data_IF_768514229245
#
_entry.id   IF_768514229245
#
_cell.length_a   1.000
_cell.length_b   1.000
_cell.length_c   1.000
_cell.angle_alpha   90.00
_cell.angle_beta   90.00
_cell.angle_gamma   90.00
#
_symmetry.space_group_name_H-M   'P 1'
#
loop_
_entity.id
_entity.type
_entity.pdbx_description
1 polymer ?
#
# COMPACT_ATOMS: atom_id res chain seq x y z
N UNK A 1 4.67 -27.19 5.67
CA UNK A 1 4.89 -28.87 4.68
C UNK A 1 4.54 -30.26 5.45
N UNK A 2 3.74 -30.63 5.02
CA UNK A 2 3.58 -32.41 5.68
C UNK A 2 4.63 -32.91 4.56
N UNK A 3 5.45 -33.37 5.37
CA UNK A 3 6.50 -34.16 4.68
C UNK A 3 5.89 -35.61 4.68
N UNK A 4 5.47 -36.38 3.53
CA UNK A 4 6.02 -37.90 3.50
C UNK A 4 6.84 -38.28 3.91
N UNK A 5 7.17 -38.94 5.20
CA UNK A 5 8.49 -39.74 5.60
C UNK A 5 8.49 -40.85 5.32
N UNK A 6 7.58 -41.81 4.70
CA UNK A 6 7.91 -43.00 3.53
C UNK A 6 8.02 -42.79 2.75
N UNK A 7 7.22 -42.16 1.64
CA UNK A 7 8.01 -41.51 0.61
C UNK A 7 9.57 -40.59 0.02
N UNK A 8 9.40 -40.12 1.38
CA UNK A 8 11.52 -39.63 1.88
C UNK A 8 12.41 -40.29 1.67
N UNK A 9 11.73 -41.57 2.93
CA UNK A 9 12.86 -42.67 3.11
C UNK A 9 12.96 -43.42 2.04
N UNK A 10 12.01 -43.65 1.09
CA UNK A 10 12.01 -44.27 0.14
C UNK A 10 12.77 -43.69 -0.90
N UNK A 11 12.74 -42.44 -1.40
CA UNK A 11 13.76 -42.18 -2.34
C UNK A 11 14.99 -41.63 -2.10
N UNK A 12 15.55 -41.92 -0.87
CA UNK A 12 16.70 -41.86 -0.62
C UNK A 12 17.45 -43.92 -0.89
N UNK A 13 16.52 -44.67 -1.39
CA UNK A 13 17.08 -46.16 -1.22
C UNK A 13 16.69 -46.77 0.04
N UNK A 14 15.74 -46.60 1.25
CA UNK A 14 15.16 -47.15 2.39
C UNK A 14 16.24 -46.62 3.42
N UNK A 15 15.28 -47.26 4.55
CA UNK A 15 15.89 -46.57 6.11
C UNK A 15 16.99 -47.11 6.49
N UNK A 16 17.85 -48.16 5.82
CA UNK A 16 19.21 -48.85 5.36
C UNK A 16 20.26 -47.95 4.73
N UNK A 17 20.08 -47.26 3.88
CA UNK A 17 20.88 -46.38 2.90
C UNK A 17 21.11 -45.16 4.04
N UNK A 18 19.75 -44.71 4.63
CA UNK A 18 19.98 -43.32 5.36
C UNK A 18 20.75 -43.81 6.19
N UNK A 19 20.66 -44.79 7.14
CA UNK A 19 21.64 -45.60 8.05
C UNK A 19 23.07 -44.89 7.64
N UNK A 20 23.60 -45.27 6.76
CA UNK A 20 25.02 -45.19 6.42
C UNK A 20 25.13 -43.45 5.92
N UNK A 21 24.09 -42.65 5.70
CA UNK A 21 24.50 -41.16 5.56
C UNK A 21 24.89 -40.44 6.88
N UNK A 22 25.63 -39.73 6.70
CA UNK A 22 26.38 -38.67 7.90
C UNK A 22 24.85 -37.20 7.76
N UNK A 23 25.21 -36.94 9.08
CA UNK A 23 24.24 -35.96 9.52
C UNK A 23 23.88 -34.61 8.30
N UNK A 24 25.28 -34.35 7.85
CA UNK A 24 24.94 -33.09 6.72
C UNK A 24 24.66 -34.32 5.46
N UNK A 25 24.94 -35.10 5.37
CA UNK A 25 24.66 -35.63 4.13
C UNK A 25 22.54 -35.50 3.77
N UNK A 26 22.10 -36.60 5.09
CA UNK A 26 20.83 -36.44 5.43
C UNK A 26 20.05 -34.81 5.36
N UNK A 27 20.83 -33.81 5.77
CA UNK A 27 20.38 -32.07 5.70
C UNK A 27 20.38 -32.22 4.21
N UNK A 28 21.04 -32.32 3.38
CA UNK A 28 21.36 -31.96 2.21
C UNK A 28 20.88 -32.44 1.14
N UNK A 29 20.45 -34.12 1.33
CA UNK A 29 19.40 -34.72 0.58
C UNK A 29 17.61 -34.32 0.92
N UNK A 30 18.01 -34.01 2.04
CA UNK A 30 16.08 -33.61 2.56
C UNK A 30 15.89 -31.88 1.91
N UNK A 31 16.51 -30.91 1.90
CA UNK A 31 16.59 -29.59 1.29
C UNK A 31 16.42 -30.26 -0.41
N UNK A 32 17.48 -31.12 -1.00
CA UNK A 32 17.22 -31.73 -2.55
C UNK A 32 16.14 -32.31 -2.67
N UNK A 33 15.47 -33.16 -1.54
CA UNK A 33 13.87 -33.53 -1.50
C UNK A 33 12.72 -32.93 -2.06
N UNK A 34 13.14 -31.60 -0.79
CA UNK A 34 12.10 -30.70 -0.56
C UNK A 34 12.04 -29.33 -2.38
N UNK A 35 13.13 -29.46 -2.47
CA UNK A 35 13.28 -28.21 -3.76
C UNK A 35 12.91 -29.67 -4.83
N UNK A 36 13.00 -30.93 -5.22
CA UNK A 36 12.18 -31.32 -6.15
C UNK A 36 10.39 -31.68 -5.69
N UNK A 37 10.08 -31.29 -4.46
CA UNK A 37 8.70 -31.44 -4.09
C UNK A 37 8.05 -30.25 -4.63
N UNK A 38 8.88 -28.98 -4.63
CA UNK A 38 8.64 -27.53 -5.25
C UNK A 38 8.32 -27.82 -6.90
N UNK A 39 9.55 -28.25 -7.64
CA UNK A 39 9.35 -28.55 -8.70
C UNK A 39 8.02 -29.37 -9.41
N UNK A 40 8.28 -30.60 -7.99
CA UNK A 40 6.69 -31.49 -8.30
C UNK A 40 4.94 -30.71 -8.16
N UNK A 41 5.50 -30.04 -6.96
CA UNK A 41 4.01 -29.42 -6.79
C UNK A 41 3.93 -28.06 -8.04
N UNK A 42 4.73 -27.95 -8.78
CA UNK A 42 4.08 -27.23 -10.17
C UNK A 42 3.02 -26.07 -9.73
N UNK A 43 3.69 -25.42 -8.84
CA UNK A 43 3.35 -23.60 -8.87
C UNK A 43 3.14 -23.37 -9.59
N UNK A 44 3.59 -23.59 -10.62
CA UNK A 44 3.78 -22.74 -11.98
C UNK A 44 2.55 -23.42 -12.81
N UNK A 45 2.90 -24.74 -13.23
CA UNK A 45 1.74 -25.00 -13.68
C UNK A 45 0.08 -24.96 -13.28
N UNK A 46 -0.19 -24.79 -11.76
CA UNK A 46 -1.24 -24.87 -11.01
C UNK A 46 -1.42 -23.16 -11.84
N UNK A 47 -0.23 -22.36 -12.18
CA UNK A 47 -0.47 -20.84 -12.12
C UNK A 47 -0.95 -20.91 -14.17
N UNK A 48 -0.06 -22.17 -14.67
CA UNK A 48 -0.34 -22.40 -16.17
C UNK A 48 -1.25 -23.36 -16.73
N UNK A 49 -2.82 -23.43 -15.73
CA UNK A 49 -3.91 -24.39 -16.19
C UNK A 49 -3.97 -24.53 -17.47
N UNK A 50 -3.77 -25.87 -18.06
CA UNK A 50 -3.83 -25.73 -19.20
C UNK A 50 -3.90 -24.81 -20.27
N UNK A 51 -2.71 -24.40 -20.75
CA UNK A 51 -3.08 -24.54 -22.55
C UNK A 51 -3.76 -25.19 -23.41
N UNK A 52 -5.03 -25.17 -23.63
CA UNK A 52 -5.79 -26.15 -24.21
C UNK A 52 -5.49 -26.39 -24.84
N UNK A 53 -5.00 -27.74 -25.44
CA UNK A 53 -4.38 -28.02 -26.67
C UNK A 53 -3.18 -27.07 -27.18
N UNK A 54 -2.66 -26.40 -26.59
CA UNK A 54 -0.91 -25.80 -26.67
C UNK A 54 -1.11 -24.44 -27.38
N UNK A 55 -2.56 -23.98 -27.49
CA UNK A 55 -2.67 -22.45 -27.65
C UNK A 55 -2.66 -21.36 -26.74
N UNK A 56 -1.76 -20.63 -26.62
CA UNK A 56 -1.70 -19.67 -25.82
C UNK A 56 -2.42 -18.27 -26.03
N UNK A 57 -3.10 -17.90 -24.72
CA UNK A 57 -4.00 -16.96 -24.58
C UNK A 57 -3.50 -15.72 -25.39
N UNK A 58 -4.01 -15.13 -26.29
CA UNK A 58 -3.98 -14.03 -26.82
C UNK A 58 -4.54 -12.43 -26.20
N UNK A 59 -3.77 -11.51 -26.45
CA UNK A 59 -4.23 -10.51 -25.16
C UNK A 59 -5.50 -10.28 -24.89
N UNK A 60 -6.71 -10.31 -26.30
CA UNK A 60 -7.51 -10.20 -26.09
C UNK A 60 -8.86 -10.81 -25.47
N UNK A 61 -8.29 -12.42 -25.44
CA UNK A 61 -8.56 -12.98 -24.37
C UNK A 61 -8.40 -13.00 -22.80
N UNK A 62 -6.95 -12.62 -22.76
CA UNK A 62 -6.67 -12.06 -21.51
C UNK A 62 -7.42 -10.60 -20.67
N UNK A 63 -8.10 -9.90 -21.77
CA UNK A 63 -8.98 -8.50 -21.45
C UNK A 63 -10.08 -9.26 -21.43
N UNK A 64 -10.65 -9.91 -21.85
CA UNK A 64 -12.14 -10.41 -21.71
C UNK A 64 -12.05 -11.14 -20.28
N UNK A 65 -11.34 -12.02 -20.35
CA UNK A 65 -10.86 -12.49 -18.70
C UNK A 65 -10.66 -11.64 -17.68
N UNK A 66 -9.98 -10.50 -17.77
CA UNK A 66 -10.15 -9.22 -16.83
C UNK A 66 -11.29 -8.81 -16.61
N UNK A 67 -12.36 -8.18 -17.66
CA UNK A 67 -13.31 -7.90 -17.85
C UNK A 67 -14.61 -8.54 -16.86
N UNK A 68 -14.21 -10.10 -16.27
CA UNK A 68 -15.49 -11.04 -15.40
C UNK A 68 -14.34 -10.28 -13.85
N UNK A 69 -15.81 -9.97 -13.39
CA UNK A 69 -15.83 -8.90 -12.49
C UNK A 69 -16.13 -10.25 -11.11
N UNK A 70 -16.73 -11.74 -11.35
CA UNK A 70 -17.24 -12.53 -10.12
C UNK A 70 -16.03 -13.27 -9.92
N UNK A 71 -14.91 -12.81 -9.42
CA UNK A 71 -13.73 -13.14 -9.19
C UNK A 71 -13.19 -11.94 -7.99
N UNK A 72 -12.70 -12.80 -6.97
CA UNK A 72 -12.30 -12.23 -5.59
C UNK A 72 -11.45 -10.90 -5.44
N UNK A 73 -10.53 -10.96 -6.47
CA UNK A 73 -9.53 -9.97 -6.62
C UNK A 73 -9.28 -9.85 -7.75
N UNK A 74 -8.29 -8.73 -8.11
CA UNK A 74 -7.68 -7.71 -9.19
C UNK A 74 -6.72 -9.03 -9.31
N UNK A 75 -6.40 -9.45 -11.39
CA UNK A 75 -5.38 -10.44 -11.62
C UNK A 75 -4.29 -9.94 -11.34
N UNK A 76 -3.17 -8.17 -11.77
CA UNK A 76 -2.37 -8.19 -11.27
C UNK A 76 -1.85 -7.77 -9.93
N UNK A 77 -3.09 -7.11 -9.25
CA UNK A 77 -2.58 -6.47 -7.93
C UNK A 77 -3.61 -6.63 -7.02
N UNK A 78 -4.65 -8.28 -7.30
CA UNK A 78 -4.46 -8.85 -6.27
C UNK A 78 -6.07 -7.89 -5.77
N UNK A 79 -5.97 -7.89 -4.04
CA UNK A 79 -6.92 -6.96 -2.88
C UNK A 79 -7.27 -5.53 -3.75
N UNK A 80 -5.86 -5.16 -4.70
CA UNK A 80 -6.44 -3.47 -5.15
C UNK A 80 -7.34 -3.51 -5.58
N UNK A 81 -8.51 -2.00 -4.90
CA UNK A 81 -9.28 -1.85 -5.47
C UNK A 81 -10.99 -2.83 -5.38
N UNK A 82 -10.56 -3.92 -4.85
CA UNK A 82 -11.71 -4.42 -3.88
C UNK A 82 -12.59 -3.59 -2.73
N UNK A 83 -13.72 -3.31 -3.06
CA UNK A 83 -14.54 -2.49 -2.48
C UNK A 83 -14.28 -2.85 -1.14
N UNK A 84 -13.37 -2.52 0.23
CA UNK A 84 -13.37 -2.64 1.45
C UNK A 84 -14.54 -1.62 2.31
N UNK A 85 -15.27 -2.02 3.14
CA UNK A 85 -15.56 -1.55 4.06
C UNK A 85 -14.19 -0.19 4.81
N UNK A 86 -14.15 0.84 4.69
CA UNK A 86 -13.15 2.04 4.99
C UNK A 86 -13.88 3.05 5.87
N UNK A 87 -14.63 2.20 6.49
CA UNK A 87 -15.03 3.97 7.29
C UNK A 87 -15.87 5.02 6.67
N UNK A 88 -15.95 5.11 5.35
CA UNK A 88 -16.91 5.83 4.68
C UNK A 88 -17.40 4.94 3.64
N UNK A 89 -17.35 3.88 3.44
CA UNK A 89 -18.51 3.29 2.50
C UNK A 89 -19.18 1.77 2.84
N UNK A 90 -19.96 1.14 3.22
CA UNK A 90 -20.39 -0.07 2.86
C UNK A 90 -20.89 -0.79 1.59
N UNK A 91 -19.86 -1.87 1.74
CA UNK A 91 -19.58 -2.71 0.74
C UNK A 91 -19.75 -3.70 0.36
N UNK A 92 -20.07 -4.50 -0.84
CA UNK A 92 -20.74 -6.32 -0.63
C UNK A 92 -19.17 -7.26 -1.23
N UNK A 93 -17.93 -6.35 -1.05
CA UNK A 93 -16.56 -6.96 -1.54
C UNK A 93 -16.87 -7.07 -2.90
N UNK A 94 -17.37 -6.86 -3.67
CA UNK A 94 -17.49 -7.57 -5.32
C UNK A 94 -16.79 -6.33 -5.97
N UNK A 95 -15.86 -7.10 -7.03
CA UNK A 95 -15.12 -5.89 -7.95
C UNK A 95 -16.39 -5.48 -8.84
N UNK A 96 -15.65 -3.97 -9.26
CA UNK A 96 -16.51 -2.87 -10.09
C UNK A 96 -15.51 -2.57 -11.15
N UNK A 97 -16.16 -2.13 -12.43
CA UNK A 97 -15.47 -1.69 -13.48
C UNK A 97 -14.76 -0.49 -13.32
N UNK A 98 -13.34 -0.38 -13.38
CA UNK A 98 -12.56 0.75 -12.90
C UNK A 98 -12.89 1.91 -14.27
N UNK A 99 -13.53 3.06 -13.83
CA UNK A 99 -13.60 4.50 -14.95
C UNK A 99 -12.19 3.96 -15.56
N UNK A 100 -12.02 4.47 -16.76
CA UNK A 100 -10.60 4.61 -18.00
C UNK A 100 -10.29 6.07 -17.32
N UNK A 101 -8.58 6.04 -16.90
CA UNK A 101 -7.93 7.01 -16.97
C UNK A 101 -7.91 7.85 -18.11
N UNK A 102 -7.78 9.18 -18.27
CA UNK A 102 -7.64 10.09 -19.12
C UNK A 102 -5.87 9.60 -19.81
N UNK A 103 -5.18 9.87 -20.55
CA UNK A 103 -4.16 9.24 -21.38
C UNK A 103 -2.70 9.76 -20.89
N UNK A 104 -3.64 10.86 -20.40
CA UNK A 104 -2.38 11.77 -19.23
C UNK A 104 -2.66 12.05 -17.89
N UNK A 105 -3.00 10.84 -17.25
CA UNK A 105 -3.58 11.42 -16.06
C UNK A 105 -2.57 12.51 -15.42
N UNK A 106 -3.43 13.40 -14.26
CA UNK A 106 -3.44 14.32 -13.34
C UNK A 106 -3.99 14.02 -11.84
N UNK A 107 -3.02 14.57 -10.92
CA UNK A 107 -3.65 14.35 -9.10
C UNK A 107 -4.84 14.21 -9.31
N UNK A 108 -5.42 15.18 -9.73
CA UNK A 108 -7.10 15.08 -9.98
C UNK A 108 -7.91 14.01 -9.96
N UNK A 109 -6.89 13.48 -11.56
CA UNK A 109 -8.29 12.27 -11.82
C UNK A 109 -7.71 11.13 -10.30
N UNK A 110 -6.52 11.46 -10.07
CA UNK A 110 -6.62 9.89 -9.02
C UNK A 110 -7.57 10.42 -7.63
N UNK A 111 -7.61 11.35 -7.35
CA UNK A 111 -8.90 11.73 -6.38
C UNK A 111 -10.00 11.37 -6.88
N UNK A 112 -10.66 11.50 -8.17
CA UNK A 112 -11.84 11.00 -8.66
C UNK A 112 -11.87 9.63 -8.92
N UNK A 113 -10.88 9.34 -9.37
CA UNK A 113 -11.08 7.67 -9.84
C UNK A 113 -10.58 6.70 -9.75
N UNK A 114 -9.47 7.06 -8.41
CA UNK A 114 -8.47 5.75 -7.93
C UNK A 114 -8.68 5.50 -6.22
N UNK A 115 -8.43 7.18 -5.80
CA UNK A 115 -7.91 7.19 -4.37
C UNK A 115 -9.01 6.84 -3.56
N UNK A 116 -9.09 6.18 -2.03
CA UNK A 116 -9.75 5.67 -0.91
C UNK A 116 -9.82 6.69 -0.06
N UNK A 117 -10.32 7.09 1.01
CA UNK A 117 -10.03 7.74 2.00
C UNK A 117 -9.98 9.46 1.33
N UNK A 118 -10.70 9.41 0.68
CA UNK A 118 -10.08 11.16 -0.13
C UNK A 118 -11.37 12.06 0.87
N UNK A 119 -12.56 11.47 1.74
CA UNK A 119 -12.76 12.08 2.57
C UNK A 119 -12.20 12.72 3.57
N UNK A 120 -11.37 11.80 4.24
CA UNK A 120 -10.75 12.03 5.61
C UNK A 120 -9.59 12.60 5.22
N UNK A 121 -9.13 12.48 4.05
CA UNK A 121 -8.00 13.36 3.49
C UNK A 121 -8.09 15.56 3.61
N UNK A 122 -9.27 15.09 2.88
CA UNK A 122 -9.82 15.98 2.68
C UNK A 122 -10.50 16.89 3.75
N UNK A 123 -10.47 16.63 4.67
CA UNK A 123 -10.85 17.09 6.28
C UNK A 123 -9.83 17.53 6.63
N UNK A 124 -8.71 16.59 6.38
CA UNK A 124 -7.44 17.11 7.56
C UNK A 124 -6.60 18.40 6.84
N UNK A 125 -6.68 18.37 5.31
CA UNK A 125 -6.55 19.60 4.57
C UNK A 125 -7.36 20.39 4.97
N UNK A 126 -8.41 20.62 4.87
CA UNK A 126 -9.53 21.35 5.25
C UNK A 126 -9.08 22.16 7.02
N UNK A 127 -8.89 21.11 7.91
CA UNK A 127 -8.33 21.55 8.85
C UNK A 127 -7.10 22.74 9.05
N UNK A 128 -6.25 21.80 8.35
CA UNK A 128 -4.83 22.35 8.11
C UNK A 128 -4.75 24.06 7.59
N UNK A 129 -5.88 24.12 6.57
CA UNK A 129 -6.26 25.64 6.09
C UNK A 129 -7.13 26.51 6.86
N UNK A 130 -8.23 25.98 7.23
CA UNK A 130 -8.64 27.07 7.94
C UNK A 130 -7.63 27.14 9.53
N UNK A 131 -7.11 26.54 10.05
CA UNK A 131 -6.23 27.12 10.81
C UNK A 131 -4.38 27.58 10.77
N UNK A 132 -4.38 28.12 9.38
CA UNK A 132 -3.24 29.10 8.46
C UNK A 132 -1.95 27.94 8.55
N UNK A 133 -2.28 27.11 8.36
CA UNK A 133 -1.14 26.04 8.34
C UNK A 133 -0.32 26.21 6.72
N UNK A 134 1.22 26.41 6.74
CA UNK A 134 2.13 26.75 5.72
C UNK A 134 1.07 25.62 4.33
N UNK A 135 1.32 26.37 3.68
CA UNK A 135 1.19 25.04 1.75
C UNK A 135 1.25 23.68 2.03
N UNK A 136 3.12 23.69 2.08
CA UNK A 136 3.34 22.66 1.89
C UNK A 136 2.91 21.48 3.55
N UNK A 137 2.60 21.90 4.31
CA UNK A 137 1.58 21.13 5.18
C UNK A 137 0.32 20.77 5.26
N UNK A 138 0.03 21.45 4.09
CA UNK A 138 -1.39 21.79 3.90
C UNK A 138 -1.54 20.61 2.70
N UNK A 139 -0.46 20.44 1.71
CA UNK A 139 -0.43 19.51 0.98
C UNK A 139 -0.32 18.30 1.40
N UNK A 140 0.63 18.18 2.60
CA UNK A 140 1.00 16.75 3.19
C UNK A 140 -0.48 16.48 3.99
N UNK A 141 -1.28 17.16 4.78
CA UNK A 141 -2.53 16.96 5.40
C UNK A 141 -3.53 16.15 4.08
N UNK A 142 -3.24 16.80 2.84
CA UNK A 142 -4.44 16.48 1.29
C UNK A 142 -3.94 15.04 0.97
N UNK A 143 -2.52 14.66 1.05
CA UNK A 143 -1.97 13.23 0.74
C UNK A 143 -1.74 12.37 1.39
N UNK A 144 -1.67 12.92 3.17
CA UNK A 144 -0.79 11.29 3.38
C UNK A 144 -1.19 9.88 3.27
N UNK A 145 -2.28 10.23 3.34
CA UNK A 145 -2.94 8.47 3.34
C UNK A 145 -3.54 8.18 1.74
N UNK A 146 -3.48 8.74 0.95
CA UNK A 146 -3.98 8.58 -0.55
C UNK A 146 -3.70 7.24 -0.95
N UNK A 147 -2.10 6.53 -0.14
CA UNK A 147 -1.28 5.28 0.03
C UNK A 147 -2.37 4.34 0.34
N UNK A 148 -3.34 4.43 1.12
CA UNK A 148 -3.95 3.65 1.84
C UNK A 148 -4.98 3.00 0.72
N UNK A 149 -4.89 3.40 -0.22
CA UNK A 149 -5.93 2.56 -1.82
C UNK A 149 -4.65 1.30 -2.30
N UNK A 150 -3.28 1.60 -1.61
CA UNK A 150 -2.46 0.42 -2.26
C UNK A 150 -2.12 -0.33 -1.33
N UNK A 151 -1.49 0.10 -0.29
CA UNK A 151 -0.82 -0.07 1.15
C UNK A 151 -1.40 0.36 2.07
N UNK A 152 -1.76 -0.33 3.31
CA UNK A 152 -2.01 -0.06 4.63
C UNK A 152 -0.45 0.18 5.76
N UNK A 153 0.02 -1.27 5.91
CA UNK A 153 1.48 -1.28 6.84
C UNK A 153 2.20 -0.49 6.71
N UNK A 154 2.68 0.58 6.85
CA UNK A 154 4.01 1.39 6.82
C UNK A 154 3.31 2.46 5.87
N UNK A 155 2.05 3.16 5.57
CA UNK A 155 1.68 4.03 4.96
C UNK A 155 2.38 5.35 4.56
N UNK A 156 2.67 5.88 6.07
CA UNK A 156 4.20 6.77 5.71
C UNK A 156 5.05 6.55 4.67
N UNK A 157 5.69 5.72 4.86
CA UNK A 157 6.33 5.56 3.87
C UNK A 157 6.41 5.23 2.80
N UNK A 158 5.07 4.22 2.53
CA UNK A 158 4.99 4.07 1.06
C UNK A 158 4.30 5.56 0.50
N UNK A 159 3.47 6.28 1.19
CA UNK A 159 3.19 7.44 0.80
C UNK A 159 4.30 8.65 0.02
N UNK A 160 5.07 8.98 1.18
CA UNK A 160 6.76 9.50 0.93
C UNK A 160 7.11 8.99 -0.18
N UNK A 161 7.31 7.71 -0.61
CA UNK A 161 7.52 7.20 -1.94
C UNK A 161 7.16 7.11 -2.95
N UNK A 162 5.88 7.01 -3.00
CA UNK A 162 4.79 7.53 -4.00
C UNK A 162 4.99 9.28 -4.56
N UNK A 163 5.08 9.86 -3.20
CA UNK A 163 4.88 11.39 -3.80
C UNK A 163 6.23 12.10 -4.31
N UNK A 164 7.43 11.71 -3.31
CA UNK A 164 8.45 12.59 -2.90
C UNK A 164 9.35 13.12 -4.68
N UNK A 165 8.65 12.18 -5.51
CA UNK A 165 9.36 12.44 -7.18
C UNK A 165 8.65 14.16 -7.25
N UNK A 166 7.42 14.74 -7.09
CA UNK A 166 6.77 15.46 -7.22
C UNK A 166 6.11 16.67 -6.13
N UNK A 167 6.76 16.27 -4.91
CA UNK A 167 6.16 17.22 -3.99
C UNK A 167 7.62 18.21 -3.20
N UNK A 168 7.21 19.14 -2.38
CA UNK A 168 8.53 19.74 -1.23
C UNK A 168 8.77 18.67 -0.67
N UNK A 169 10.00 18.79 -0.51
CA UNK A 169 11.23 17.76 0.60
C UNK A 169 10.65 17.64 2.07
N UNK A 170 9.77 18.92 2.35
CA UNK A 170 8.62 19.03 3.69
C UNK A 170 7.29 18.90 3.76
N UNK A 171 7.12 18.27 2.39
CA UNK A 171 5.97 18.03 1.60
C UNK A 171 6.33 16.19 2.47
N UNK A 172 7.57 15.39 1.68
CA UNK A 172 7.30 14.34 2.04
C UNK A 172 7.68 13.74 3.28
N UNK A 173 8.97 14.94 3.63
CA UNK A 173 9.27 14.55 5.11
C UNK A 173 7.75 14.44 5.95
N UNK A 174 7.06 15.05 6.04
CA UNK A 174 5.68 15.64 6.58
C UNK A 174 4.42 14.36 6.47
N UNK A 175 4.54 13.85 5.15
CA UNK A 175 3.90 12.73 5.30
C UNK A 175 4.78 10.99 5.50
N UNK A 176 5.65 10.82 5.02
CA UNK A 176 6.69 10.02 5.65
C UNK A 176 6.98 9.58 7.27
N UNK A 177 6.55 10.80 7.90
CA UNK A 177 7.12 10.59 9.31
C UNK A 177 5.36 10.73 10.29
N UNK A 178 4.49 11.26 9.72
CA UNK A 178 3.04 11.37 10.81
C UNK A 178 2.83 10.12 11.22
N UNK A 179 2.81 9.52 10.65
CA UNK A 179 2.32 7.83 10.91
C UNK A 179 3.29 7.46 12.40
N UNK A 180 4.67 7.61 12.31
CA UNK A 180 5.32 7.58 13.62
C UNK A 180 4.86 7.97 14.42
N UNK A 181 5.02 9.19 14.61
CA UNK A 181 4.30 10.49 15.26
C UNK A 181 2.93 9.84 16.22
N UNK A 182 1.66 9.08 15.33
CA UNK A 182 0.69 9.01 15.96
C UNK A 182 0.65 8.36 17.63
N UNK A 183 1.78 7.51 17.50
CA UNK A 183 2.02 7.00 19.00
C UNK A 183 2.55 7.83 20.24
N UNK A 184 2.95 8.30 19.81
CA UNK A 184 3.57 9.48 21.09
C UNK A 184 2.71 10.72 21.26
N UNK A 185 1.95 11.20 22.65
CA UNK A 185 1.48 12.32 22.81
C UNK A 185 2.36 13.54 22.90
N UNK A 186 1.50 14.72 22.36
CA UNK A 186 2.51 16.00 22.72
C UNK A 186 1.68 17.01 22.65
N UNK A 187 1.94 17.38 24.20
CA UNK A 187 0.61 18.34 24.73
C UNK A 187 1.05 19.68 24.24
N UNK A 188 2.10 20.07 23.48
CA UNK A 188 2.14 21.91 23.11
C UNK A 188 2.06 21.32 21.46
N UNK A 189 1.22 20.40 21.13
CA UNK A 189 0.23 20.32 19.98
C UNK A 189 -0.44 19.91 20.06
N UNK A 190 -1.53 19.81 21.60
CA UNK A 190 -2.33 19.26 21.65
C UNK A 190 -2.99 18.35 21.10
N UNK A 191 -1.90 17.55 21.18
CA UNK A 191 -2.22 16.07 21.02
C UNK A 191 -2.02 14.67 21.86
N UNK A 192 -3.25 14.33 21.94
CA UNK A 192 -3.30 12.91 23.12
C UNK A 192 -3.26 12.02 22.41
N UNK A 193 -2.58 10.89 23.40
CA UNK A 193 -2.70 9.94 22.73
C UNK A 193 -4.14 9.01 22.50
N UNK A 194 -4.61 8.71 21.56
CA UNK A 194 -6.44 8.06 20.99
C UNK A 194 -6.57 7.48 22.04
N UNK A 195 -7.81 7.36 22.72
CA UNK A 195 -8.26 5.74 23.43
C UNK A 195 -8.60 5.32 22.50
N UNK A 196 -9.02 5.55 21.35
CA UNK A 196 -9.06 4.38 20.11
C UNK A 196 -7.99 3.34 19.73
N UNK A 197 -6.94 4.19 19.88
CA UNK A 197 -5.52 3.21 19.56
C UNK A 197 -5.60 2.35 20.91
N UNK A 198 -6.08 2.18 21.94
CA UNK A 198 -6.17 1.43 23.11
C UNK A 198 -6.65 0.21 22.42
N UNK A 199 -8.17 0.37 21.83
CA UNK A 199 -8.85 -0.37 21.48
C UNK A 199 -8.50 -1.37 19.78
N UNK A 200 -7.34 -0.47 19.12
CA UNK A 200 -7.17 -0.94 18.48
C UNK A 200 -5.94 -1.69 18.07
N UNK A 201 -4.32 -1.36 19.28
CA UNK A 201 -3.56 -1.95 19.31
C UNK A 201 -3.59 -2.67 20.57
N UNK A 202 -4.31 -2.21 21.65
CA UNK A 202 -4.33 -2.99 23.23
C UNK A 202 -3.38 -2.05 23.94
N UNK A 203 -3.94 -1.66 25.30
CA UNK A 203 -3.50 -1.09 26.28
C UNK A 203 -2.03 -1.25 26.64
N UNK A 204 -1.15 -1.93 26.35
CA UNK A 204 -0.04 -2.55 26.43
C UNK A 204 1.20 -3.02 25.54
N UNK A 205 0.49 -2.30 24.35
CA UNK A 205 0.81 -2.09 22.61
C UNK A 205 2.59 -0.88 23.07
N UNK A 206 3.19 -1.56 22.12
CA UNK A 206 4.50 -0.76 22.67
C UNK A 206 4.92 -0.64 20.82
N UNK A 207 5.60 0.62 20.34
CA UNK A 207 5.78 0.59 19.39
C UNK A 207 6.64 -0.07 18.72
N UNK A 208 6.96 -0.90 17.98
CA UNK A 208 8.17 -1.51 17.42
C UNK A 208 9.51 -0.59 17.62
N UNK A 209 10.82 -1.56 17.79
CA UNK A 209 12.17 -0.52 18.04
C UNK A 209 12.24 0.56 16.64
N UNK A 210 12.15 0.19 15.58
CA UNK A 210 11.88 1.13 14.55
C UNK A 210 11.51 2.17 14.61
N UNK A 211 10.10 2.45 15.17
CA UNK A 211 8.89 3.42 15.20
C UNK A 211 9.99 4.33 16.40
N UNK A 212 10.53 3.47 17.38
CA UNK A 212 11.07 4.39 18.54
C UNK A 212 12.20 4.92 18.11
N UNK A 213 13.07 4.57 17.20
CA UNK A 213 14.36 5.21 16.92
C UNK A 213 13.63 6.34 15.90
N UNK A 214 12.90 5.99 14.63
CA UNK A 214 12.07 6.63 13.49
C UNK A 214 11.66 8.29 14.46
N UNK A 215 11.16 7.84 16.01
CA UNK A 215 10.58 9.12 16.39
C UNK A 215 11.48 9.91 17.11
N UNK A 216 12.51 9.44 17.60
CA UNK A 216 13.27 10.25 18.19
C UNK A 216 14.21 11.14 17.26
N UNK A 217 14.61 10.16 16.11
CA UNK A 217 15.12 11.45 14.90
C UNK A 217 14.41 12.14 14.62
N UNK A 218 12.91 12.22 14.21
CA UNK A 218 12.32 12.92 13.91
C UNK A 218 11.79 14.19 15.01
N UNK A 219 12.57 13.82 16.33
CA UNK A 219 11.59 14.50 17.60
C UNK A 219 13.10 15.66 17.55
N UNK A 220 14.22 15.07 17.15
CA UNK A 220 15.45 15.95 16.72
C UNK A 220 15.82 16.72 15.55
N UNK A 221 14.57 16.67 14.66
CA UNK A 221 14.85 17.43 13.48
C UNK A 221 14.20 18.76 13.48
N UNK A 222 15.31 19.72 12.56
CA UNK A 222 14.29 20.98 12.52
C UNK A 222 12.79 21.39 12.04
N UNK A 223 12.71 19.64 11.44
CA UNK A 223 10.98 20.40 10.72
C UNK A 223 10.28 19.42 11.78
N UNK A 224 10.79 19.05 12.84
CA UNK A 224 9.70 18.26 13.81
C UNK A 224 8.12 18.31 13.59
N UNK A 225 7.84 20.13 13.82
CA UNK A 225 6.20 20.76 13.89
C UNK A 225 5.40 19.84 12.69
N UNK A 226 6.00 20.10 11.19
CA UNK A 226 5.66 19.88 10.36
C UNK A 226 4.28 18.06 10.30
N UNK A 227 5.67 16.94 10.64
CA UNK A 227 4.93 15.33 10.55
C UNK A 227 4.33 15.65 12.19
N UNK A 228 4.11 16.20 12.88
CA UNK A 228 3.52 16.70 14.15
C UNK A 228 2.07 16.98 13.62
N UNK A 229 1.75 18.45 12.86
CA UNK A 229 0.75 18.97 12.64
C UNK A 229 -0.10 18.20 11.45
N UNK A 230 0.37 17.54 10.50
CA UNK A 230 -0.15 15.95 9.81
C UNK A 230 -0.75 15.35 11.02
N UNK A 231 0.03 14.91 12.11
CA UNK A 231 -0.42 13.67 12.77
C UNK A 231 -1.60 14.02 12.81
N UNK A 232 -1.69 15.78 13.97
CA UNK A 232 -2.96 16.09 14.26
C UNK A 232 -4.23 16.72 13.74
N UNK A 233 -3.82 16.58 12.57
CA UNK A 233 -4.69 17.05 11.05
C UNK A 233 -5.64 15.51 11.37
N UNK A 234 -4.16 14.71 10.45
CA UNK A 234 -4.80 13.28 10.84
C UNK A 234 -6.84 12.67 11.83
N UNK A 235 -6.01 12.96 12.85
CA UNK A 235 -6.28 12.38 14.44
C UNK A 235 -7.95 13.02 14.19
N UNK A 236 -7.87 14.34 13.81
CA UNK A 236 -9.37 15.29 13.82
C UNK A 236 -10.13 15.41 12.97
N UNK A 237 -10.22 14.45 11.73
CA UNK A 237 -10.74 14.42 10.79
C UNK A 237 -11.37 13.24 10.44
N UNK A 238 -12.11 12.54 11.60
CA UNK A 238 -13.34 11.38 11.07
C UNK A 238 -14.43 12.05 10.91
N UNK A 239 -14.88 13.16 10.53
CA UNK A 239 -16.50 13.60 10.84
C UNK A 239 -17.56 13.10 10.02
N UNK A 240 -18.67 12.22 10.17
CA UNK A 240 -19.46 11.38 9.08
C UNK A 240 -20.14 12.34 8.43
N UNK A 241 -20.09 13.50 8.88
CA UNK A 241 -21.01 14.51 8.09
C UNK A 241 -20.65 15.80 7.28
N UNK A 242 -19.13 15.76 7.64
CA UNK A 242 -18.43 16.80 6.95
C UNK A 242 -18.88 17.13 5.46
N UNK A 243 -19.08 18.05 4.64
CA UNK A 243 -18.75 18.64 3.54
C UNK A 243 -17.86 18.73 3.05
N UNK A 244 -17.00 17.88 2.05
CA UNK A 244 -15.44 18.46 1.29
C UNK A 244 -15.47 18.54 0.47
N UNK A 245 -14.83 19.41 0.19
CA UNK A 245 -14.63 19.89 -1.50
C UNK A 245 -13.10 19.62 -1.86
N UNK A 246 -12.44 19.26 -3.24
CA UNK A 246 -10.85 19.08 -3.69
C UNK A 246 -10.64 21.03 -4.16
N UNK A 247 -11.75 21.67 -4.06
CA UNK A 247 -11.93 23.05 -5.09
C UNK A 247 -10.87 24.30 -4.16
N UNK A 248 -10.51 23.98 -2.82
CA UNK A 248 -9.73 24.86 -2.07
C UNK A 248 -8.55 24.50 -2.36
N UNK A 249 -7.91 23.12 -2.76
CA UNK A 249 -6.91 22.72 -2.70
C UNK A 249 -6.25 22.90 -4.17
N UNK A 250 -6.82 23.44 -5.48
CA UNK A 250 -6.78 23.11 -6.79
C UNK A 250 -5.78 23.98 -6.96
N UNK A 251 -5.10 25.02 -6.60
CA UNK A 251 -4.19 26.21 -6.46
C UNK A 251 -2.75 25.70 -5.67
N UNK A 252 -3.44 25.16 -4.76
CA UNK A 252 -2.28 25.03 -3.93
C UNK A 252 -1.33 23.80 -4.62
N UNK A 253 -2.08 23.02 -4.73
CA UNK A 253 -1.96 21.66 -6.07
C UNK A 253 -1.37 22.34 -7.32
N UNK A 254 -1.51 23.10 -8.18
CA UNK A 254 -0.74 23.65 -8.99
C UNK A 254 0.81 24.41 -8.79
N UNK A 255 0.82 25.10 -7.28
CA UNK A 255 1.91 25.96 -7.01
C UNK A 255 3.25 24.65 -6.38
N UNK A 256 2.67 23.37 -5.49
CA UNK A 256 3.53 22.61 -5.38
C UNK A 256 3.26 21.24 -5.82
N UNK A 257 2.23 20.75 -6.54
CA UNK A 257 2.80 19.27 -7.51
C UNK A 257 2.87 19.99 -8.52
N UNK A 258 4.42 18.96 -9.10
CA UNK A 258 4.95 18.70 -10.56
C UNK A 258 4.59 18.05 -11.16
N UNK A 259 3.35 18.04 -11.35
CA UNK A 259 2.66 17.44 -12.59
C UNK A 259 3.80 16.86 -13.93
N UNK A 260 3.72 15.56 -13.90
CA UNK A 260 4.29 15.37 -15.00
C UNK A 260 3.33 15.71 -16.55
N UNK A 261 4.02 16.35 -17.60
CA UNK A 261 3.89 16.21 -18.91
C UNK A 261 3.08 15.23 -19.26
N UNK A 262 3.98 13.96 -19.32
CA UNK A 262 3.39 12.97 -19.74
C UNK A 262 2.18 12.24 -18.82
N UNK A 263 1.93 12.71 -17.75
CA UNK A 263 1.01 11.98 -16.92
C UNK A 263 1.82 11.07 -16.20
N UNK A 264 0.69 10.65 -14.96
CA UNK A 264 1.26 10.27 -13.69
C UNK A 264 1.08 8.59 -13.88
N UNK A 265 2.48 8.57 -13.87
CA UNK A 265 3.20 7.21 -14.16
C UNK A 265 3.89 6.65 -15.66
N UNK A 266 3.31 7.51 -16.36
CA UNK A 266 4.10 7.77 -17.42
C UNK A 266 5.43 8.70 -17.90
N UNK A 267 6.00 9.15 -16.79
CA UNK A 267 7.26 9.47 -16.21
C UNK A 267 8.13 8.73 -16.09
N UNK A 268 9.28 8.88 -16.03
CA UNK A 268 10.35 8.20 -15.22
C UNK A 268 11.33 8.69 -13.99
N UNK A 269 10.37 8.61 -13.38
CA UNK A 269 9.79 9.03 -11.52
C UNK A 269 10.53 7.53 -11.23
N UNK A 270 11.19 7.60 -9.75
CA UNK A 270 10.68 6.21 -9.14
C UNK A 270 9.61 5.59 -8.53
N UNK A 271 8.71 6.73 -8.56
CA UNK A 271 7.87 6.03 -8.48
C UNK A 271 6.66 5.79 -9.10
N UNK A 272 6.52 6.13 -10.94
CA UNK A 272 5.94 5.91 -11.82
C UNK A 272 5.67 4.44 -12.04
N UNK A 273 6.08 3.59 -11.85
CA UNK A 273 5.55 2.41 -11.73
C UNK A 273 4.15 1.61 -10.59
N UNK A 274 4.50 2.64 -9.69
CA UNK A 274 3.11 2.82 -8.56
C UNK A 274 2.01 3.30 -9.07
N UNK A 275 2.22 4.54 -9.88
CA UNK A 275 0.92 5.15 -10.32
C UNK A 275 0.46 4.04 -11.41
N UNK A 276 0.95 3.52 -12.24
CA UNK A 276 0.68 2.17 -13.34
C UNK A 276 0.06 1.18 -12.38
N UNK A 277 0.52 0.47 -11.29
CA UNK A 277 -0.68 -0.09 -10.67
C UNK A 277 -1.79 0.34 -10.50
N UNK A 278 -2.06 1.59 -9.70
CA UNK A 278 -3.36 2.14 -9.70
C UNK A 278 -4.18 2.38 -10.91
N UNK A 279 -3.68 2.39 -12.25
CA UNK A 279 -4.26 2.88 -13.32
C UNK A 279 -5.08 1.52 -14.12
N UNK A 280 -3.77 0.28 -13.98
CA UNK A 280 -3.96 -1.03 -14.38
C UNK A 280 -3.94 -2.43 -13.64
N UNK A 281 -4.30 -2.37 -12.55
CA UNK A 281 -5.04 -3.11 -11.45
C UNK A 281 -4.80 -4.56 -11.52
N UNK A 282 -5.41 -5.26 -12.97
CA UNK A 282 -5.51 -6.28 -13.91
C UNK A 282 -4.75 -6.50 -14.59
N UNK A 283 -3.94 -5.53 -14.83
CA UNK A 283 -2.36 -6.14 -15.62
C UNK A 283 -1.14 -6.55 -14.90
N UNK A 284 -0.39 -7.85 -15.75
CA UNK A 284 0.05 -8.69 -14.96
C UNK A 284 1.42 -8.77 -14.97
N UNK A 285 1.90 -7.87 -15.57
CA UNK A 285 3.20 -7.25 -15.98
C UNK A 285 4.03 -7.58 -15.04
#
# INVERSE_FOLDING_TARGET
MKIDRRAFVASLGGPAAISLMTPDEKADALEHYMEDRLKDADVLEGILKDVQGGQYPTVSELEARNANLDRPYRNGAGTLFVPKNDGDRKVDGRLRPLTPMPEKPTLLDFFKYRFAWTGHCLQSATRALKTGMREEVILACLLHDVILSVMHPDHGWWGAQLLEPYVPEITSFSIRYHQALRFYPDEAFDYVYPEGYLRVFGADYKPEPYLERTYQFVRSHKWYEYPRLVTVNDFYSFNPDAKVSIEPFIDIIGRHFKQPKEGLGWDNTSSSHMWRTMIMPDRRL
#
